data_IF_850049299580
#
_entry.id   IF_850049299580
#
_cell.length_a   1.000
_cell.length_b   1.000
_cell.length_c   1.000
_cell.angle_alpha   90.00
_cell.angle_beta   90.00
_cell.angle_gamma   90.00
#
_symmetry.space_group_name_H-M   'P 1'
#
loop_
_entity.id
_entity.type
_entity.pdbx_description
1 polymer ?
#
# COMPACT_ATOMS: atom_id res chain seq x y z
N UNK A 1 29.35 -41.16 -28.56
CA UNK A 1 28.52 -39.68 -27.76
C UNK A 1 27.33 -39.20 -28.86
N UNK A 2 26.29 -40.35 -28.49
CA UNK A 2 25.05 -40.04 -29.72
C UNK A 2 24.10 -40.75 -28.76
N UNK A 3 24.02 -40.99 -27.96
CA UNK A 3 23.10 -41.69 -26.95
C UNK A 3 21.97 -41.26 -25.73
N UNK A 4 22.76 -39.69 -25.74
CA UNK A 4 22.24 -39.05 -24.35
C UNK A 4 21.16 -38.09 -24.75
N UNK A 5 21.31 -37.93 -25.81
CA UNK A 5 20.61 -36.66 -26.37
C UNK A 5 19.22 -37.35 -27.05
N UNK A 6 18.59 -38.74 -26.55
CA UNK A 6 17.08 -38.79 -27.27
C UNK A 6 16.30 -39.15 -25.81
N UNK A 7 16.52 -39.05 -24.78
CA UNK A 7 15.90 -39.27 -23.31
C UNK A 7 14.78 -37.65 -23.30
N UNK A 8 15.32 -36.74 -23.26
CA UNK A 8 14.95 -35.53 -22.97
C UNK A 8 13.55 -35.23 -23.82
N UNK A 9 13.77 -35.48 -24.61
CA UNK A 9 12.32 -34.96 -26.24
C UNK A 9 10.98 -35.71 -25.91
N UNK A 10 11.26 -36.88 -25.06
CA UNK A 10 10.02 -37.60 -25.33
C UNK A 10 8.87 -37.56 -23.38
N UNK A 11 9.52 -36.64 -22.24
CA UNK A 11 8.93 -36.36 -21.75
C UNK A 11 7.75 -35.36 -21.71
N UNK A 12 7.66 -34.05 -23.03
CA UNK A 12 7.21 -33.37 -22.94
C UNK A 12 5.74 -33.65 -23.95
N UNK A 13 5.63 -34.47 -24.20
CA UNK A 13 4.13 -34.91 -25.26
C UNK A 13 2.80 -35.69 -24.35
N UNK A 14 3.75 -35.99 -23.04
CA UNK A 14 2.38 -36.99 -22.30
C UNK A 14 1.32 -36.35 -21.61
N UNK A 15 1.72 -34.97 -21.05
CA UNK A 15 0.78 -34.74 -20.21
C UNK A 15 -0.23 -33.64 -21.04
N UNK A 16 -0.34 -33.84 -22.14
CA UNK A 16 -1.45 -33.06 -23.28
C UNK A 16 -2.36 -33.89 -23.47
N UNK A 17 -2.68 -35.36 -23.10
CA UNK A 17 -3.50 -36.33 -23.84
C UNK A 17 -4.61 -36.50 -22.20
N UNK A 18 -5.21 -35.90 -21.54
CA UNK A 18 -6.17 -36.25 -21.08
C UNK A 18 -7.23 -35.59 -20.92
N UNK A 19 -7.65 -35.42 -22.65
CA UNK A 19 -8.69 -34.88 -22.99
C UNK A 19 -9.78 -36.55 -24.02
N UNK A 20 -11.37 -36.74 -23.41
CA UNK A 20 -11.67 -37.28 -23.92
C UNK A 20 -11.99 -38.42 -22.70
N UNK A 21 -13.15 -39.17 -22.29
CA UNK A 21 -14.29 -40.13 -22.77
C UNK A 21 -15.07 -40.03 -21.35
N UNK A 22 -16.20 -39.60 -21.77
CA UNK A 22 -17.62 -40.14 -20.88
C UNK A 22 -18.61 -39.72 -22.13
N UNK A 23 -19.08 -40.37 -22.90
CA UNK A 23 -20.03 -39.89 -23.91
C UNK A 23 -21.34 -40.32 -23.13
N UNK A 24 -22.68 -39.96 -24.24
CA UNK A 24 -23.76 -40.15 -24.53
C UNK A 24 -24.86 -40.01 -23.18
N UNK A 25 -26.17 -39.17 -24.33
CA UNK A 25 -27.40 -38.52 -23.72
C UNK A 25 -27.99 -38.00 -24.85
N UNK A 26 -28.73 -38.19 -25.88
CA UNK A 26 -29.49 -38.15 -26.93
C UNK A 26 -30.80 -37.89 -26.37
N UNK A 27 -31.19 -36.38 -26.52
CA UNK A 27 -32.98 -36.24 -26.38
C UNK A 27 -33.21 -34.81 -26.86
N UNK A 28 -33.99 -34.72 -27.67
CA UNK A 28 -35.02 -34.10 -27.80
C UNK A 28 -35.63 -32.07 -28.04
N UNK A 29 -35.33 -31.92 -29.14
CA UNK A 29 -36.13 -30.10 -29.06
C UNK A 29 -37.46 -30.20 -28.23
N UNK A 30 -37.64 -28.99 -28.09
CA UNK A 30 -39.00 -28.49 -27.19
C UNK A 30 -38.72 -26.66 -27.00
N UNK A 31 -39.51 -26.04 -27.91
CA UNK A 31 -39.09 -24.62 -27.43
C UNK A 31 -39.88 -24.47 -26.35
N UNK A 32 -39.29 -23.46 -25.44
CA UNK A 32 -39.96 -22.98 -24.70
C UNK A 32 -39.32 -22.06 -24.30
N UNK A 33 -39.78 -20.25 -23.98
CA UNK A 33 -40.06 -19.59 -23.51
C UNK A 33 -38.82 -18.77 -22.69
N UNK A 34 -38.55 -17.46 -22.96
CA UNK A 34 -37.91 -16.38 -22.04
C UNK A 34 -38.52 -16.24 -20.76
N UNK A 35 -37.11 -16.37 -19.65
CA UNK A 35 -37.39 -15.62 -18.19
C UNK A 35 -38.01 -14.36 -18.19
N UNK A 36 -39.52 -14.45 -17.03
CA UNK A 36 -39.41 -13.02 -17.09
C UNK A 36 -38.67 -12.11 -16.15
N UNK A 37 -38.66 -11.20 -16.61
CA UNK A 37 -38.06 -9.69 -16.47
C UNK A 37 -38.52 -9.98 -14.65
N UNK A 38 -37.57 -9.62 -13.69
CA UNK A 38 -37.35 -9.58 -12.70
C UNK A 38 -36.72 -8.62 -12.15
N UNK A 39 -36.95 -7.10 -12.57
CA UNK A 39 -36.00 -5.38 -12.24
C UNK A 39 -36.21 -5.91 -10.35
N UNK A 40 -35.26 -6.22 -9.52
CA UNK A 40 -35.40 -5.09 -8.49
C UNK A 40 -34.82 -4.06 -8.62
N UNK A 41 -35.88 -3.30 -8.76
CA UNK A 41 -35.74 -1.34 -8.31
C UNK A 41 -34.97 -1.30 -7.26
N UNK A 42 -33.37 -1.45 -7.30
CA UNK A 42 -32.65 -1.08 -6.17
C UNK A 42 -32.54 0.73 -6.03
N UNK A 43 -33.64 1.36 -5.36
CA UNK A 43 -33.80 3.09 -5.17
C UNK A 43 -32.23 3.55 -5.10
N UNK A 44 -31.39 3.64 -6.34
CA UNK A 44 -30.47 4.63 -6.07
C UNK A 44 -30.62 5.87 -5.41
N UNK A 45 -30.20 5.30 -3.85
CA UNK A 45 -30.16 6.60 -2.91
C UNK A 45 -29.00 7.67 -3.69
N UNK A 46 -28.86 8.88 -3.42
CA UNK A 46 -27.93 10.06 -3.79
C UNK A 46 -26.58 9.77 -3.19
N UNK A 47 -25.38 9.66 -4.04
CA UNK A 47 -24.09 9.81 -3.30
C UNK A 47 -24.11 11.17 -1.64
N UNK A 48 -24.38 10.07 -0.72
CA UNK A 48 -24.37 11.09 0.71
C UNK A 48 -22.81 10.95 1.15
N UNK A 49 -21.96 11.99 0.58
CA UNK A 49 -20.99 12.42 0.84
C UNK A 49 -20.32 11.15 1.86
N UNK A 50 -19.28 10.94 1.56
CA UNK A 50 -18.93 9.99 3.10
C UNK A 50 -17.92 11.08 3.33
N UNK A 51 -18.86 11.73 4.52
CA UNK A 51 -17.98 12.71 5.75
C UNK A 51 -17.28 11.52 6.37
N UNK A 52 -16.11 11.93 6.19
CA UNK A 52 -15.29 11.04 6.96
C UNK A 52 -15.42 11.91 8.54
N UNK A 53 -15.88 11.01 9.18
CA UNK A 53 -15.97 10.98 10.58
C UNK A 53 -14.45 11.29 11.38
N UNK A 54 -14.17 13.34 11.02
CA UNK A 54 -13.32 14.02 12.21
C UNK A 54 -13.76 12.99 14.04
N UNK A 55 -13.25 12.61 14.01
CA UNK A 55 -13.52 12.03 15.83
C UNK A 55 -12.22 13.33 16.01
N UNK A 56 -12.76 14.33 16.61
CA UNK A 56 -12.12 15.87 16.90
C UNK A 56 -12.16 15.60 18.60
N UNK A 57 -11.06 14.52 18.68
CA UNK A 57 -10.90 14.51 20.20
C UNK A 57 -9.85 15.86 20.52
N UNK A 58 -9.82 16.87 21.58
CA UNK A 58 -9.22 17.88 21.91
C UNK A 58 -8.48 17.21 22.92
N UNK A 59 -7.06 17.18 22.73
CA UNK A 59 -6.15 16.91 23.75
C UNK A 59 -5.04 16.16 23.71
N UNK A 60 -3.93 16.10 22.80
CA UNK A 60 -2.56 15.43 22.89
C UNK A 60 -2.77 14.12 21.91
N UNK A 61 -4.09 13.88 21.16
CA UNK A 61 -3.90 12.80 20.37
C UNK A 61 -3.34 12.95 19.10
N UNK A 62 -2.48 12.33 17.90
CA UNK A 62 -2.46 12.24 16.70
C UNK A 62 -3.79 12.42 15.90
N UNK A 63 -4.67 12.98 15.10
CA UNK A 63 -5.49 12.76 14.39
C UNK A 63 -4.93 12.96 12.82
N UNK A 64 -5.51 11.32 12.50
CA UNK A 64 -5.41 10.74 11.35
C UNK A 64 -6.39 10.83 10.24
N UNK A 65 -6.72 10.74 9.10
CA UNK A 65 -7.63 9.73 8.22
C UNK A 65 -7.38 8.03 8.51
N UNK A 66 -8.29 7.93 8.65
CA UNK A 66 -8.41 6.08 8.88
C UNK A 66 -8.61 5.53 7.47
N UNK A 67 -9.19 6.05 6.45
CA UNK A 67 -9.36 5.40 5.03
C UNK A 67 -8.00 5.41 4.57
N UNK A 68 -7.50 6.79 4.48
CA UNK A 68 -6.26 6.88 3.94
C UNK A 68 -4.78 6.86 4.91
N UNK A 69 -5.08 6.23 5.76
CA UNK A 69 -4.09 5.35 6.65
C UNK A 69 -3.67 4.04 6.18
N UNK A 70 -4.49 3.93 6.29
CA UNK A 70 -4.85 2.38 5.58
C UNK A 70 -4.88 2.06 4.15
N UNK A 71 -4.74 2.92 3.21
CA UNK A 71 -4.51 2.72 1.81
C UNK A 71 -2.93 3.18 2.53
N UNK A 72 -2.51 3.84 3.25
CA UNK A 72 -1.10 3.66 3.48
C UNK A 72 -0.59 2.69 3.71
N UNK A 73 -0.75 1.74 4.55
CA UNK A 73 -0.36 0.24 4.68
C UNK A 73 -0.26 -0.39 3.81
N UNK A 74 -1.02 -0.52 2.61
CA UNK A 74 -1.05 -1.00 1.09
C UNK A 74 -0.48 -0.55 0.88
N UNK A 75 0.12 0.26 0.45
CA UNK A 75 1.68 1.41 -0.18
C UNK A 75 2.72 0.65 0.65
N UNK A 76 2.83 1.57 1.96
CA UNK A 76 3.92 0.91 2.25
C UNK A 76 4.68 -0.63 2.65
N UNK A 77 3.98 -1.70 2.17
CA UNK A 77 3.87 -3.05 1.64
C UNK A 77 4.34 -3.17 0.38
N UNK A 78 3.47 -2.46 -0.70
CA UNK A 78 3.51 -2.75 -1.90
C UNK A 78 4.62 -2.10 -2.77
N UNK A 79 4.93 -0.72 -2.11
CA UNK A 79 6.42 -0.37 -2.90
C UNK A 79 7.72 -0.81 -2.06
N UNK A 80 7.65 -1.77 -0.93
CA UNK A 80 8.47 -2.42 -0.24
C UNK A 80 9.38 -1.93 0.73
N UNK A 81 8.39 -0.81 1.70
CA UNK A 81 9.12 -0.11 2.62
C UNK A 81 9.40 -0.96 3.76
N UNK A 82 8.71 -2.69 3.71
CA UNK A 82 8.71 -3.36 4.81
C UNK A 82 10.54 -3.86 4.55
N UNK A 83 11.14 -4.08 3.55
CA UNK A 83 12.35 -4.72 2.86
C UNK A 83 13.42 -3.92 4.07
N UNK A 84 13.13 -3.00 4.59
CA UNK A 84 14.20 -2.12 5.57
C UNK A 84 13.15 -1.99 6.60
N UNK A 85 12.11 -1.24 6.89
CA UNK A 85 11.71 -0.70 8.10
C UNK A 85 10.27 -1.88 8.64
N UNK A 86 10.34 -1.95 10.05
CA UNK A 86 9.18 -2.30 10.53
C UNK A 86 8.07 -1.50 11.25
N UNK A 87 6.76 -1.21 11.76
CA UNK A 87 6.21 -0.64 11.99
C UNK A 87 5.20 -2.10 13.05
N UNK A 88 6.03 -1.82 14.18
CA UNK A 88 5.22 -2.33 14.80
C UNK A 88 4.31 -2.32 15.88
N UNK A 89 3.95 -0.91 16.17
CA UNK A 89 2.81 -0.13 16.33
C UNK A 89 1.29 -0.28 15.95
N UNK A 90 1.46 -0.83 14.41
CA UNK A 90 0.53 -1.70 13.58
C UNK A 90 0.64 -3.17 12.97
N UNK A 91 1.90 -4.02 14.20
CA UNK A 91 1.72 -5.71 13.86
C UNK A 91 2.35 -5.53 12.33
N UNK A 92 3.21 -4.53 11.68
CA UNK A 92 4.05 -4.95 10.43
C UNK A 92 5.54 -4.92 11.07
N UNK A 93 5.73 -6.12 10.52
CA UNK A 93 7.16 -6.59 10.40
C UNK A 93 8.18 -6.24 9.02
N UNK A 94 9.26 -6.23 9.84
CA UNK A 94 10.09 -5.78 8.12
C UNK A 94 11.42 -5.75 8.71
N UNK A 95 12.12 -5.45 7.52
CA UNK A 95 13.59 -5.58 8.28
C UNK A 95 14.31 -4.43 9.27
N UNK A 96 15.43 -5.07 9.47
CA UNK A 96 16.44 -3.72 10.14
C UNK A 96 17.24 -2.78 9.75
N UNK A 97 17.44 -3.02 8.57
CA UNK A 97 18.05 -2.27 7.85
C UNK A 97 18.17 -0.59 8.10
N UNK A 98 16.65 -0.31 8.15
CA UNK A 98 16.04 1.20 8.97
C UNK A 98 15.40 1.03 10.20
N UNK A 99 15.36 1.65 10.86
CA UNK A 99 14.90 1.84 12.38
C UNK A 99 13.16 1.34 12.03
N UNK A 100 12.57 1.02 13.21
CA UNK A 100 11.06 1.19 13.12
C UNK A 100 10.59 2.25 13.60
N UNK A 101 9.35 2.40 12.59
CA UNK A 101 8.81 3.46 12.22
C UNK A 101 7.29 3.70 13.19
N UNK A 102 7.18 3.06 14.09
CA UNK A 102 6.13 3.16 14.92
C UNK A 102 6.11 4.71 15.43
N UNK A 103 6.98 5.50 15.78
CA UNK A 103 7.32 6.76 16.31
C UNK A 103 8.02 7.78 15.45
N UNK A 104 8.05 7.53 14.21
CA UNK A 104 8.88 8.36 13.26
C UNK A 104 8.03 9.38 13.05
N UNK A 105 6.88 9.74 13.36
CA UNK A 105 6.16 11.24 13.19
C UNK A 105 6.85 12.25 14.33
N UNK A 106 7.49 11.54 15.51
CA UNK A 106 8.19 12.16 16.57
C UNK A 106 9.72 11.86 16.69
N UNK A 107 9.93 11.51 15.48
CA UNK A 107 11.93 11.66 15.44
C UNK A 107 12.41 12.32 15.86
N UNK A 108 12.87 12.45 17.04
CA UNK A 108 14.23 13.68 16.81
C UNK A 108 16.32 12.60 16.37
N UNK A 109 15.71 11.64 16.04
CA UNK A 109 17.40 11.10 15.90
C UNK A 109 17.09 11.10 14.53
N UNK A 110 18.44 10.80 13.98
CA UNK A 110 19.05 10.93 12.84
C UNK A 110 18.82 12.09 11.64
N UNK A 111 18.56 11.14 10.57
CA UNK A 111 18.30 12.19 9.36
C UNK A 111 17.03 12.17 9.37
N UNK A 112 15.35 11.96 9.70
CA UNK A 112 14.04 13.14 9.95
C UNK A 112 14.57 14.05 11.20
N UNK A 113 14.98 13.27 12.51
CA UNK A 113 15.26 14.38 13.69
C UNK A 113 16.09 15.93 12.82
N UNK A 114 17.21 15.39 12.10
CA UNK A 114 18.16 16.30 11.75
C UNK A 114 17.12 17.44 10.62
N UNK A 115 16.24 17.06 9.95
CA UNK A 115 15.34 17.55 9.16
C UNK A 115 14.56 18.32 9.51
N UNK A 116 13.96 17.76 10.61
CA UNK A 116 12.87 19.11 11.26
C UNK A 116 13.38 20.09 11.95
N UNK A 117 14.66 19.61 12.68
CA UNK A 117 15.81 21.28 13.33
C UNK A 117 15.96 22.09 12.07
N UNK A 118 15.97 21.65 11.12
CA UNK A 118 17.16 22.31 10.04
C UNK A 118 15.65 23.55 9.22
N UNK A 119 14.02 23.12 9.29
CA UNK A 119 13.21 23.49 9.25
C UNK A 119 12.28 24.02 10.40
N UNK A 120 12.87 24.45 11.30
CA UNK A 120 12.65 25.16 13.07
C UNK A 120 11.16 24.45 13.58
N UNK A 121 11.68 23.04 13.63
CA UNK A 121 10.78 21.79 14.70
C UNK A 121 11.64 21.28 15.12
N UNK A 122 12.63 21.85 16.46
CA UNK A 122 12.93 21.53 17.49
C UNK A 122 12.31 20.19 17.68
N UNK A 123 11.14 20.15 18.68
CA UNK A 123 10.11 19.12 19.36
C UNK A 123 8.81 18.91 18.15
N UNK A 124 9.23 17.48 17.31
CA UNK A 124 8.16 17.34 16.78
C UNK A 124 6.75 16.94 17.30
N UNK A 125 6.92 16.42 18.76
CA UNK A 125 5.30 16.63 19.44
C UNK A 125 4.98 17.65 19.94
N UNK A 126 5.81 19.24 19.84
CA UNK A 126 4.85 20.23 20.18
C UNK A 126 3.93 20.77 19.31
N UNK A 127 4.33 20.15 17.89
CA UNK A 127 3.67 20.75 16.81
C UNK A 127 3.24 19.48 15.91
N UNK A 128 2.29 18.55 16.02
CA UNK A 128 2.35 16.91 15.55
C UNK A 128 1.94 17.83 13.68
N UNK A 129 1.13 18.66 13.60
CA UNK A 129 0.61 18.84 12.41
C UNK A 129 2.33 19.42 11.13
N UNK A 130 2.52 20.27 12.22
CA UNK A 130 4.04 20.69 11.04
C UNK A 130 4.93 19.60 11.33
N UNK A 131 4.99 18.67 12.00
CA UNK A 131 6.02 17.52 12.02
C UNK A 131 5.04 16.95 10.73
N UNK A 132 3.86 16.41 10.32
CA UNK A 132 3.41 15.46 9.40
C UNK A 132 3.64 16.10 7.72
N UNK A 133 3.44 17.38 7.74
CA UNK A 133 3.98 18.61 6.82
C UNK A 133 5.13 18.04 6.27
N UNK A 134 6.30 18.18 7.03
CA UNK A 134 7.64 18.11 7.27
C UNK A 134 8.01 16.62 6.73
N UNK A 135 7.50 15.49 7.41
CA UNK A 135 7.55 14.14 6.94
C UNK A 135 6.91 14.01 5.35
N UNK A 136 6.10 14.53 4.80
CA UNK A 136 5.66 15.01 3.54
C UNK A 136 6.35 15.20 2.61
N UNK A 137 7.12 16.05 2.85
CA UNK A 137 8.47 17.58 2.48
C UNK A 137 9.27 16.48 2.35
N UNK A 138 9.68 15.10 3.13
CA UNK A 138 11.33 14.48 3.46
C UNK A 138 10.44 13.39 2.03
N UNK A 139 9.50 12.71 2.37
CA UNK A 139 9.08 11.60 1.16
C UNK A 139 9.10 12.04 0.17
N UNK A 140 9.05 13.49 -0.28
CA UNK A 140 9.25 13.78 -1.93
C UNK A 140 10.09 14.65 -2.18
N UNK A 141 10.75 15.30 -1.18
CA UNK A 141 12.44 15.85 -1.49
C UNK A 141 13.18 15.57 -0.56
N UNK A 142 13.81 14.70 -0.25
CA UNK A 142 14.82 14.32 0.75
C UNK A 142 15.90 15.10 0.27
N UNK A 143 16.67 15.51 1.50
CA UNK A 143 18.17 16.40 1.67
C UNK A 143 18.90 15.48 1.63
N UNK A 144 20.59 16.03 0.83
CA UNK A 144 21.21 14.85 0.32
C UNK A 144 21.90 14.61 1.39
N UNK A 145 22.12 14.36 3.00
CA UNK A 145 22.52 13.74 3.71
C UNK A 145 21.67 12.51 3.88
N UNK A 146 20.48 12.39 3.44
CA UNK A 146 19.94 11.26 3.46
C UNK A 146 19.58 10.31 2.30
N UNK A 147 20.97 9.94 1.79
CA UNK A 147 21.44 9.35 0.83
C UNK A 147 20.29 7.98 0.19
N UNK A 148 20.16 7.08 1.04
CA UNK A 148 19.64 6.17 0.62
C UNK A 148 17.67 6.59 0.36
N UNK A 149 17.39 7.83 1.71
CA UNK A 149 16.03 7.67 1.12
C UNK A 149 15.84 9.22 -0.44
N UNK A 150 16.94 9.80 -0.55
CA UNK A 150 17.55 10.67 -1.98
C UNK A 150 17.02 9.35 -3.45
N UNK A 151 17.77 8.32 -2.97
CA UNK A 151 18.02 7.18 -4.08
C UNK A 151 16.59 6.74 -4.26
N UNK A 152 15.50 6.15 -2.84
CA UNK A 152 15.12 5.50 -2.83
C UNK A 152 13.62 6.19 -3.48
N UNK A 153 13.61 7.87 -2.77
CA UNK A 153 12.40 8.67 -3.62
C UNK A 153 12.38 8.68 -5.23
N UNK A 154 13.64 9.50 -5.48
CA UNK A 154 14.27 8.95 -6.88
C UNK A 154 13.43 8.08 -7.82
N UNK A 155 13.65 6.81 -7.53
CA UNK A 155 13.46 5.54 -8.16
C UNK A 155 11.78 5.52 -7.63
N UNK A 156 10.94 5.79 -6.89
CA UNK A 156 9.94 6.06 -6.83
C UNK A 156 9.12 6.87 -7.52
N UNK A 157 9.95 8.02 -7.36
CA UNK A 157 9.01 9.44 -8.96
C UNK A 157 9.35 8.51 -10.18
N UNK A 158 10.35 8.05 -10.49
CA UNK A 158 10.48 7.17 -11.70
C UNK A 158 9.65 6.79 -12.11
N UNK A 159 9.06 5.55 -11.04
CA UNK A 159 8.15 4.00 -10.66
C UNK A 159 6.81 5.05 -11.35
N UNK A 160 6.18 5.57 -10.33
CA UNK A 160 4.79 6.38 -9.83
C UNK A 160 4.88 7.24 -10.71
N UNK A 161 5.74 8.27 -10.85
CA UNK A 161 5.40 9.35 -11.80
C UNK A 161 4.25 11.10 -10.48
N UNK A 162 4.11 11.57 -10.89
CA UNK A 162 3.03 12.26 -9.79
C UNK A 162 2.11 11.57 -9.46
N UNK A 163 2.15 9.92 -9.61
CA UNK A 163 1.22 9.94 -8.06
C UNK A 163 2.24 9.62 -7.17
N UNK A 164 3.10 9.22 -6.91
CA UNK A 164 4.28 9.27 -5.71
C UNK A 164 4.08 10.41 -4.77
N UNK A 165 3.58 11.80 -5.22
CA UNK A 165 3.50 12.63 -4.72
C UNK A 165 1.76 13.09 -4.49
N UNK A 166 1.13 12.88 -5.25
CA UNK A 166 -0.48 12.95 -5.28
C UNK A 166 -1.71 12.03 -4.65
N UNK A 167 -0.75 10.81 -4.28
CA UNK A 167 -1.73 9.34 -4.09
C UNK A 167 -0.67 8.67 -2.43
N UNK A 168 0.71 8.00 -2.96
CA UNK A 168 1.17 7.67 -1.73
C UNK A 168 2.11 8.48 -0.86
N UNK A 169 2.60 9.51 -0.84
CA UNK A 169 3.01 10.34 0.30
C UNK A 169 1.82 10.64 1.32
N UNK A 170 0.68 11.51 0.77
CA UNK A 170 0.16 11.47 1.64
C UNK A 170 -1.01 10.06 2.45
N UNK A 171 -1.10 9.24 1.70
CA UNK A 171 -1.15 7.95 2.46
C UNK A 171 -0.44 7.54 2.95
N UNK A 172 0.85 7.57 2.99
CA UNK A 172 2.27 7.18 3.70
C UNK A 172 2.10 7.64 5.41
N UNK A 173 2.24 8.99 5.11
CA UNK A 173 1.81 10.11 6.02
C UNK A 173 0.53 10.15 7.02
N UNK A 174 -0.58 9.74 6.49
CA UNK A 174 -1.66 9.70 7.53
C UNK A 174 -1.21 7.84 8.31
N UNK A 175 -0.23 7.17 7.59
CA UNK A 175 -0.29 5.58 7.98
C UNK A 175 0.68 5.89 9.27
N UNK A 176 1.71 6.88 9.29
CA UNK A 176 2.64 7.13 9.82
C UNK A 176 1.95 7.95 11.46
N UNK A 177 0.99 8.99 11.14
CA UNK A 177 0.69 9.66 12.15
C UNK A 177 -0.82 8.35 12.79
N UNK A 178 -1.31 7.69 12.14
CA UNK A 178 -1.84 6.61 12.70
C UNK A 178 -0.83 5.43 13.46
N UNK A 179 0.36 5.31 13.31
CA UNK A 179 1.37 4.45 13.89
C UNK A 179 1.67 5.24 15.26
N UNK A 180 1.99 6.63 15.05
CA UNK A 180 2.35 7.29 16.14
C UNK A 180 1.60 7.14 17.33
N UNK A 181 -0.52 7.15 16.97
CA UNK A 181 -1.23 7.38 18.01
C UNK A 181 -1.66 6.07 18.78
N UNK A 182 -1.00 4.78 18.71
CA UNK A 182 -1.12 3.85 19.29
C UNK A 182 0.53 3.25 20.21
#
# INVERSE_FOLDING_TARGET
>A
MRLVTATIVLAVVVIAVVTALTLSGLGGGGQAQAPPSSTPTATQQPPTQSTSTQTSGQGGAVQYDAQLAQKGVEYFKSVGCTACHSVKSLGISGGAVGPDLSKALFSTDQWLGRYYKENGLDNPASDPTKAAQLLAQFLSNPPDYSTTMKSQVAAYKSLYGDQWEKDYVPALVEMIKMAASR
#
